data_IF_938241050266
#
_entry.id   IF_938241050266
#
_cell.length_a   1.000
_cell.length_b   1.000
_cell.length_c   1.000
_cell.angle_alpha   90.00
_cell.angle_beta   90.00
_cell.angle_gamma   90.00
#
_symmetry.space_group_name_H-M   'P 1'
#
loop_
_entity.id
_entity.type
_entity.pdbx_description
1 polymer ?
#
# COMPACT_ATOMS: atom_id res chain seq x y z
N UNK A 1 -2.95 21.00 -33.13
CA UNK A 1 -1.76 21.90 -33.86
C UNK A 1 -1.58 23.27 -33.22
N UNK A 2 -2.54 24.06 -33.19
CA UNK A 2 -2.78 25.57 -32.38
C UNK A 2 -3.05 25.44 -30.88
N UNK A 3 -3.28 24.38 -30.23
CA UNK A 3 -3.63 23.90 -28.92
C UNK A 3 -2.62 23.53 -28.51
N UNK A 4 -1.83 22.39 -29.21
CA UNK A 4 -0.29 21.59 -28.20
C UNK A 4 0.59 22.66 -27.90
N UNK A 5 0.78 24.49 -28.65
CA UNK A 5 1.87 24.95 -28.47
C UNK A 5 1.16 25.61 -27.48
N UNK A 6 0.45 25.51 -26.94
CA UNK A 6 0.25 27.06 -25.82
C UNK A 6 0.26 25.92 -24.26
N UNK A 7 0.39 24.77 -24.27
CA UNK A 7 0.58 23.54 -23.30
C UNK A 7 1.68 23.50 -22.66
N UNK A 8 2.26 23.61 -23.95
CA UNK A 8 3.91 23.44 -23.91
C UNK A 8 4.58 24.38 -23.51
N UNK A 9 4.47 25.73 -23.67
CA UNK A 9 4.66 27.13 -23.01
C UNK A 9 4.41 27.34 -22.04
N UNK A 10 3.19 26.51 -21.43
CA UNK A 10 2.36 27.24 -19.83
C UNK A 10 3.61 25.90 -18.89
N UNK A 11 4.04 24.98 -19.39
CA UNK A 11 5.33 23.98 -18.76
C UNK A 11 6.45 24.32 -18.50
N UNK A 12 6.90 25.27 -19.70
CA UNK A 12 8.40 25.64 -19.80
C UNK A 12 8.33 26.68 -18.67
N UNK A 13 6.80 27.68 -18.71
CA UNK A 13 6.80 29.00 -18.07
C UNK A 13 6.70 28.22 -16.35
N UNK A 14 6.26 27.05 -16.23
CA UNK A 14 6.27 27.07 -14.97
C UNK A 14 7.24 26.06 -14.15
N UNK A 15 8.45 25.66 -14.87
CA UNK A 15 9.82 24.86 -14.77
C UNK A 15 10.59 26.23 -14.81
N UNK A 16 10.49 27.23 -15.35
CA UNK A 16 11.24 28.61 -15.17
C UNK A 16 10.91 29.22 -14.33
N UNK A 17 9.72 29.55 -13.40
CA UNK A 17 9.59 30.12 -12.57
C UNK A 17 10.15 28.84 -11.18
N UNK A 18 9.61 28.33 -11.34
CA UNK A 18 10.57 27.10 -10.55
C UNK A 18 11.90 26.85 -9.77
N UNK A 19 12.53 27.10 -11.24
CA UNK A 19 13.89 27.07 -10.90
C UNK A 19 14.51 28.63 -10.75
N UNK A 20 13.53 29.70 -10.73
CA UNK A 20 14.03 31.13 -10.36
C UNK A 20 13.90 31.24 -9.10
N UNK A 21 12.64 30.25 -8.54
CA UNK A 21 11.98 30.48 -7.01
C UNK A 21 13.10 29.66 -5.91
N UNK A 22 13.93 28.74 -6.77
CA UNK A 22 14.71 27.63 -6.17
C UNK A 22 15.98 28.23 -6.33
N UNK A 23 16.87 28.93 -6.93
CA UNK A 23 17.77 29.59 -7.26
C UNK A 23 17.38 30.51 -6.13
N UNK A 24 16.64 31.68 -5.91
CA UNK A 24 16.43 32.72 -5.50
C UNK A 24 16.28 32.01 -3.50
N UNK A 25 15.56 31.04 -3.35
CA UNK A 25 16.00 30.59 -1.51
C UNK A 25 17.53 29.94 -1.56
N UNK A 26 17.73 29.56 -2.50
CA UNK A 26 19.05 28.84 -2.37
C UNK A 26 20.04 30.14 -2.24
N UNK A 27 20.06 31.64 -2.73
CA UNK A 27 20.84 32.63 -2.81
C UNK A 27 20.57 33.49 -1.31
N UNK A 28 18.97 33.17 -1.36
CA UNK A 28 18.93 34.08 0.48
C UNK A 28 19.69 32.71 1.73
N UNK A 29 19.56 31.69 1.33
CA UNK A 29 19.84 30.61 2.38
C UNK A 29 21.39 30.94 2.04
N UNK A 30 21.98 31.50 1.36
CA UNK A 30 24.03 31.69 1.13
C UNK A 30 23.98 33.22 1.80
N UNK A 31 22.84 33.92 1.51
CA UNK A 31 23.20 35.41 2.35
C UNK A 31 23.16 35.59 3.94
N UNK A 32 22.02 34.11 3.97
CA UNK A 32 21.49 33.65 5.79
C UNK A 32 22.90 33.36 6.24
N UNK A 33 23.37 32.56 5.59
CA UNK A 33 24.97 32.15 5.65
C UNK A 33 25.97 32.90 6.47
N UNK A 34 26.54 33.45 4.96
CA UNK A 34 27.10 34.65 5.34
C UNK A 34 27.37 36.01 6.23
N UNK A 35 25.71 36.19 6.91
CA UNK A 35 25.53 37.11 7.91
C UNK A 35 26.00 35.93 9.29
N UNK A 36 25.40 34.70 9.53
CA UNK A 36 26.02 33.65 10.78
C UNK A 36 27.50 33.47 10.97
N UNK A 37 27.96 33.11 9.70
CA UNK A 37 29.52 32.98 9.70
C UNK A 37 30.54 33.42 10.38
N UNK A 38 29.64 34.80 10.58
CA UNK A 38 30.62 36.26 11.16
C UNK A 38 30.59 36.14 12.28
N UNK A 39 29.69 36.00 13.36
CA UNK A 39 29.43 35.52 15.06
C UNK A 39 30.63 36.46 15.56
N UNK A 40 31.20 37.78 16.56
CA UNK A 40 32.53 37.86 16.48
C UNK A 40 32.97 37.43 18.29
N UNK A 41 31.70 37.81 18.36
CA UNK A 41 31.45 36.55 19.83
C UNK A 41 32.00 35.09 20.30
N UNK A 42 31.35 34.45 18.82
CA UNK A 42 30.95 33.24 19.07
C UNK A 42 33.31 32.49 18.13
N UNK A 43 33.65 33.78 17.45
CA UNK A 43 35.14 33.76 17.59
C UNK A 43 36.41 33.74 18.25
N UNK A 44 36.02 35.28 19.14
CA UNK A 44 36.34 35.03 20.60
C UNK A 44 36.36 34.50 21.62
N UNK A 45 35.31 33.79 21.71
CA UNK A 45 35.20 32.63 22.90
C UNK A 45 36.06 31.09 22.14
N UNK A 46 35.61 30.84 20.69
CA UNK A 46 36.27 29.58 20.07
C UNK A 46 38.27 30.04 20.10
N UNK A 47 38.35 31.41 19.97
CA UNK A 47 39.50 31.59 20.07
C UNK A 47 40.73 31.35 18.65
N UNK A 48 39.37 30.55 17.75
CA UNK A 48 39.95 30.16 16.38
C UNK A 48 38.60 30.43 15.19
N UNK A 49 38.93 30.13 14.35
CA UNK A 49 37.96 30.02 12.76
C UNK A 49 36.60 29.24 13.26
N UNK A 50 35.70 28.95 12.72
CA UNK A 50 34.38 28.01 12.96
C UNK A 50 35.03 27.04 12.01
N UNK A 51 34.42 25.68 11.55
CA UNK A 51 34.30 24.60 11.64
C UNK A 51 33.20 25.19 10.14
N UNK A 52 33.21 23.92 9.06
CA UNK A 52 31.53 24.38 8.06
C UNK A 52 31.01 23.78 8.67
N UNK A 53 30.96 22.78 9.41
CA UNK A 53 30.00 21.83 10.24
C UNK A 53 29.63 22.69 11.13
N UNK A 54 29.93 23.69 11.75
CA UNK A 54 29.61 24.41 12.82
C UNK A 54 29.57 25.70 12.93
N UNK A 55 29.56 26.26 11.98
CA UNK A 55 28.66 27.43 11.07
C UNK A 55 27.37 26.81 11.03
N UNK A 56 26.95 25.66 10.02
CA UNK A 56 25.84 25.35 10.07
C UNK A 56 24.79 24.83 11.50
N UNK A 57 25.64 23.95 12.16
CA UNK A 57 24.91 23.92 13.23
C UNK A 57 24.41 25.26 14.24
N UNK A 58 25.67 26.47 14.14
CA UNK A 58 25.19 27.53 14.67
C UNK A 58 24.08 28.45 14.17
N UNK A 59 24.26 28.07 12.73
CA UNK A 59 22.77 29.38 12.03
C UNK A 59 21.41 28.27 12.46
N UNK A 60 21.81 27.18 12.71
CA UNK A 60 20.55 26.92 13.58
C UNK A 60 20.09 26.80 14.88
N UNK A 61 21.04 27.07 15.50
CA UNK A 61 20.61 27.48 17.13
C UNK A 61 19.68 28.82 17.32
N UNK A 62 18.83 28.19 18.10
CA UNK A 62 17.97 29.51 18.92
C UNK A 62 19.23 30.68 19.28
N UNK A 63 18.57 31.88 19.77
CA UNK A 63 19.28 32.93 20.56
C UNK A 63 19.36 32.45 22.27
N UNK A 64 18.71 31.41 22.64
CA UNK A 64 18.67 30.90 24.06
C UNK A 64 20.05 29.47 23.95
N UNK A 65 19.63 28.90 22.74
CA UNK A 65 20.91 27.83 22.48
C UNK A 65 21.76 28.83 21.92
N UNK A 66 22.55 29.62 21.66
CA UNK A 66 23.83 29.96 21.21
C UNK A 66 24.14 31.16 22.54
N UNK A 67 23.31 31.88 23.52
CA UNK A 67 23.69 32.13 24.90
C UNK A 67 24.20 31.12 25.48
N UNK A 68 23.46 29.81 25.76
CA UNK A 68 23.89 28.81 26.86
C UNK A 68 25.68 28.23 26.10
N UNK A 69 25.40 28.12 24.65
CA UNK A 69 26.92 27.63 24.16
C UNK A 69 28.05 28.74 24.01
N UNK A 70 27.68 29.47 24.21
CA UNK A 70 28.89 30.66 24.63
C UNK A 70 28.96 30.63 26.15
N UNK A 71 28.14 30.25 27.19
CA UNK A 71 28.32 30.19 28.45
C UNK A 71 28.95 28.70 28.83
N UNK A 72 28.46 27.86 27.96
CA UNK A 72 29.69 26.48 28.31
C UNK A 72 30.82 26.76 27.90
N UNK A 73 31.17 26.95 26.52
CA UNK A 73 32.70 27.11 25.85
C UNK A 73 33.29 28.12 26.86
N UNK A 74 32.98 28.84 27.77
CA UNK A 74 33.69 29.92 28.88
C UNK A 74 33.71 28.90 30.00
N UNK A 75 32.43 28.51 30.88
CA UNK A 75 32.75 27.31 32.03
C UNK A 75 33.43 26.40 31.55
N UNK A 76 33.61 25.72 30.61
CA UNK A 76 33.44 23.95 30.87
C UNK A 76 34.95 24.53 29.84
N UNK A 77 35.37 25.54 28.79
CA UNK A 77 36.53 25.75 28.64
C UNK A 77 37.75 26.06 30.54
N UNK A 78 37.62 26.72 31.02
CA UNK A 78 37.92 27.25 32.17
C UNK A 78 38.08 26.21 33.00
N UNK A 79 36.91 25.46 33.25
CA UNK A 79 37.52 24.38 34.61
C UNK A 79 38.17 23.48 33.86
N UNK A 80 38.07 22.62 32.55
CA UNK A 80 38.91 21.59 31.88
C UNK A 80 40.69 22.19 32.10
N UNK A 81 40.73 23.72 31.89
CA UNK A 81 42.10 24.32 31.90
C UNK A 81 42.47 24.49 33.17
N UNK A 82 42.16 25.19 34.34
CA UNK A 82 42.31 24.81 35.82
C UNK A 82 41.84 24.53 37.03
N UNK A 83 41.09 23.40 36.69
CA UNK A 83 39.98 22.55 37.71
C UNK A 83 40.28 23.15 38.96
N UNK A 84 40.08 24.46 39.00
CA UNK A 84 40.21 25.12 40.38
C UNK A 84 39.14 24.88 41.11
N UNK A 85 37.52 25.17 40.82
CA UNK A 85 36.63 25.01 41.41
C UNK A 85 35.49 23.35 41.15
N UNK A 86 35.01 23.30 42.16
CA UNK A 86 34.05 21.81 42.06
C UNK A 86 33.36 22.08 40.87
N UNK A 87 33.02 20.67 40.21
CA UNK A 87 32.55 20.43 38.78
C UNK A 87 31.13 20.53 39.23
N UNK A 88 30.18 20.42 40.51
CA UNK A 88 29.20 20.05 41.19
C UNK A 88 28.40 21.82 41.02
N UNK A 89 29.28 22.60 41.23
CA UNK A 89 29.11 23.96 41.85
C UNK A 89 29.00 24.71 39.80
N UNK A 90 29.76 24.17 38.82
CA UNK A 90 30.06 24.94 37.72
C UNK A 90 28.91 24.37 36.50
N UNK A 91 28.56 22.79 37.07
CA UNK A 91 27.55 22.11 36.60
C UNK A 91 26.11 22.61 36.78
N UNK A 92 25.56 23.11 38.23
CA UNK A 92 24.84 24.03 38.94
C UNK A 92 24.14 25.24 37.93
N UNK A 93 25.89 26.06 37.80
CA UNK A 93 25.48 27.44 37.42
C UNK A 93 24.94 27.29 35.47
N UNK A 94 25.18 26.22 35.11
CA UNK A 94 25.20 26.42 33.24
C UNK A 94 23.99 24.89 33.52
N UNK A 95 22.97 25.11 34.10
CA UNK A 95 21.98 23.88 34.58
C UNK A 95 21.96 22.60 34.01
N UNK A 96 22.82 22.05 34.38
CA UNK A 96 23.31 20.92 33.98
C UNK A 96 23.61 19.81 35.19
N UNK A 97 23.09 18.62 34.74
CA UNK A 97 23.86 17.35 35.65
C UNK A 97 25.06 17.01 35.34
N UNK A 98 25.65 17.09 36.68
CA UNK A 98 26.75 16.80 37.05
C UNK A 98 28.07 15.27 36.15
N UNK A 99 26.98 14.35 35.99
CA UNK A 99 27.26 13.13 35.13
C UNK A 99 27.60 13.91 33.54
N UNK A 100 26.19 14.50 33.28
CA UNK A 100 26.41 15.51 31.84
C UNK A 100 27.68 16.70 31.99
N UNK A 101 27.65 16.96 32.40
CA UNK A 101 28.78 18.37 32.88
C UNK A 101 30.07 17.52 32.68
N UNK A 102 30.34 16.22 33.40
CA UNK A 102 31.85 15.34 32.69
C UNK A 102 32.25 14.93 31.73
N UNK A 103 30.60 14.49 30.89
CA UNK A 103 30.48 13.75 30.21
C UNK A 103 30.74 15.22 28.32
N UNK A 104 30.53 16.40 28.90
CA UNK A 104 30.88 16.98 27.63
C UNK A 104 32.24 17.87 28.07
N UNK A 105 32.67 18.10 29.49
CA UNK A 105 34.00 18.02 29.16
C UNK A 105 34.79 17.30 29.12
N UNK A 106 34.66 16.15 29.18
CA UNK A 106 35.63 15.09 28.15
C UNK A 106 35.28 15.43 27.13
N UNK A 107 34.22 15.72 26.12
CA UNK A 107 34.18 15.31 24.79
C UNK A 107 34.79 16.90 24.34
N UNK A 108 34.62 17.74 25.22
CA UNK A 108 35.12 19.47 25.13
C UNK A 108 36.68 19.32 24.98
N UNK A 109 37.34 18.39 25.93
CA UNK A 109 38.97 18.10 25.62
C UNK A 109 39.38 17.45 24.33
N UNK A 110 38.53 16.29 23.75
CA UNK A 110 38.87 15.63 23.16
C UNK A 110 38.57 16.70 20.95
N UNK A 111 37.43 17.50 21.07
CA UNK A 111 37.34 18.10 19.57
C UNK A 111 37.19 19.48 19.73
N UNK A 112 36.92 20.59 21.19
CA UNK A 112 37.52 21.78 21.59
C UNK A 112 36.10 22.34 20.10
N UNK A 113 34.60 21.25 20.10
CA UNK A 113 33.76 21.64 19.24
C UNK A 113 32.23 21.92 19.51
N UNK A 114 31.58 23.11 19.42
CA UNK A 114 30.31 23.51 19.95
C UNK A 114 29.66 22.54 19.93
N UNK A 115 30.01 21.50 18.66
CA UNK A 115 28.83 20.04 19.04
C UNK A 115 29.19 19.44 20.12
N UNK A 116 30.16 19.36 20.38
CA UNK A 116 30.62 18.28 21.96
C UNK A 116 29.42 19.14 23.07
N UNK A 117 29.05 20.48 22.94
CA UNK A 117 28.45 20.86 24.30
C UNK A 117 27.35 20.94 24.22
N UNK A 118 26.20 19.82 23.63
CA UNK A 118 25.08 19.76 23.67
C UNK A 118 24.11 20.55 24.09
N UNK A 119 24.47 21.50 23.11
CA UNK A 119 23.29 22.69 23.00
C UNK A 119 23.14 23.12 21.71
N UNK A 120 23.56 22.29 20.57
CA UNK A 120 23.57 22.36 19.23
C UNK A 120 22.11 21.46 19.13
N UNK A 121 20.57 21.98 18.95
CA UNK A 121 20.14 21.12 18.46
C UNK A 121 21.12 19.49 17.83
N UNK A 122 20.33 18.79 18.32
CA UNK A 122 21.12 16.92 17.77
C UNK A 122 20.54 17.30 15.86
N UNK A 123 21.89 17.91 15.23
CA UNK A 123 21.97 17.69 13.99
C UNK A 123 21.76 16.06 13.81
N UNK A 124 20.48 15.77 13.05
CA UNK A 124 19.93 14.60 12.67
C UNK A 124 21.44 13.35 12.11
N UNK A 125 21.43 12.74 13.41
CA UNK A 125 22.93 11.83 12.62
C UNK A 125 22.25 11.17 11.60
N UNK A 126 23.06 11.28 10.54
CA UNK A 126 23.28 11.23 9.30
C UNK A 126 22.62 9.56 9.47
N UNK A 127 21.44 9.26 9.11
CA UNK A 127 20.83 8.10 9.06
C UNK A 127 21.53 7.27 7.88
N UNK A 128 22.36 6.61 8.12
CA UNK A 128 23.11 5.80 6.77
C UNK A 128 21.70 4.89 6.12
N UNK A 129 21.58 5.78 5.25
CA UNK A 129 19.86 5.86 4.00
C UNK A 129 20.31 4.57 3.80
N UNK A 130 19.65 3.50 4.10
CA UNK A 130 19.49 2.17 3.91
C UNK A 130 19.63 2.13 2.51
N UNK A 131 20.58 1.73 1.69
CA UNK A 131 20.80 1.35 -0.12
C UNK A 131 19.15 0.84 -0.58
N UNK A 132 18.38 1.70 -1.15
CA UNK A 132 17.22 1.25 -1.85
C UNK A 132 17.27 0.16 -2.49
N UNK A 133 18.27 -0.29 -2.87
CA UNK A 133 18.89 -1.54 -4.19
C UNK A 133 18.90 -2.65 -3.03
N UNK A 134 19.63 -2.63 -2.18
CA UNK A 134 19.55 -3.44 -1.04
C UNK A 134 18.34 -4.14 -0.64
N UNK A 135 17.59 -3.05 0.00
CA UNK A 135 16.30 -3.18 0.32
C UNK A 135 14.91 -3.91 -0.88
N UNK A 136 14.97 -3.59 -1.86
CA UNK A 136 14.46 -4.17 -3.11
C UNK A 136 14.14 -5.52 -3.31
N UNK A 137 16.14 -5.61 -3.43
CA UNK A 137 16.74 -6.82 -3.78
C UNK A 137 15.39 -8.29 -2.32
N UNK A 138 15.95 -7.51 -1.11
CA UNK A 138 15.78 -8.49 -0.16
C UNK A 138 14.22 -8.40 -0.12
N UNK A 139 13.07 -7.43 -0.50
CA UNK A 139 11.72 -7.28 -0.85
C UNK A 139 10.95 -8.58 -1.84
N UNK A 140 11.90 -8.81 -2.85
CA UNK A 140 11.81 -9.54 -3.90
C UNK A 140 12.45 -10.79 -3.36
N UNK A 141 13.01 -11.54 -2.91
CA UNK A 141 13.72 -12.60 -2.48
C UNK A 141 12.50 -13.25 -0.79
N UNK A 142 12.16 -12.68 -0.33
CA UNK A 142 10.85 -12.62 0.79
C UNK A 142 10.34 -13.37 0.56
N UNK A 143 9.43 -13.47 -0.76
CA UNK A 143 8.15 -13.87 -1.17
C UNK A 143 8.53 -15.05 -1.27
N UNK A 144 9.68 -15.96 -1.93
CA UNK A 144 10.18 -17.22 -2.59
C UNK A 144 10.07 -17.99 -0.90
N UNK A 145 11.07 -17.32 -0.18
CA UNK A 145 11.52 -17.91 1.38
C UNK A 145 10.02 -18.05 2.22
N UNK A 146 9.46 -17.00 1.97
CA UNK A 146 7.76 -17.83 2.78
C UNK A 146 6.81 -18.57 2.29
N UNK A 147 6.95 -18.82 0.66
CA UNK A 147 6.28 -19.43 0.29
C UNK A 147 6.73 -21.30 0.52
N UNK A 148 8.17 -21.42 0.88
CA UNK A 148 9.14 -22.66 1.40
C UNK A 148 8.73 -22.72 2.89
N UNK A 149 7.23 -22.24 3.56
CA UNK A 149 7.50 -22.07 4.95
C UNK A 149 7.09 -23.23 5.79
N UNK A 150 6.73 -24.56 5.11
CA UNK A 150 6.27 -25.29 5.39
C UNK A 150 6.36 -25.94 6.79
N UNK A 151 6.10 -25.27 7.81
CA UNK A 151 6.07 -25.45 9.11
C UNK A 151 7.36 -24.93 10.17
N UNK A 152 8.14 -23.67 9.53
CA UNK A 152 9.08 -23.03 9.72
C UNK A 152 8.81 -21.75 10.33
N UNK A 153 9.67 -21.74 11.82
CA UNK A 153 9.61 -20.49 12.94
C UNK A 153 10.09 -19.53 11.93
N UNK A 154 9.34 -18.03 12.96
CA UNK A 154 9.77 -16.68 11.80
C UNK A 154 11.25 -16.47 11.94
N UNK A 155 11.74 -17.11 12.97
CA UNK A 155 13.37 -16.98 13.37
C UNK A 155 14.05 -17.81 12.35
N UNK A 156 13.40 -18.97 11.89
CA UNK A 156 14.26 -19.49 10.61
C UNK A 156 14.45 -18.90 9.29
N UNK A 157 12.67 -18.29 9.03
CA UNK A 157 12.63 -17.74 7.72
C UNK A 157 13.48 -16.52 7.73
N UNK A 158 13.66 -15.42 8.76
CA UNK A 158 14.59 -14.69 9.08
C UNK A 158 16.05 -14.77 8.73
N UNK A 159 16.80 -16.28 9.71
CA UNK A 159 17.95 -16.43 8.75
C UNK A 159 18.07 -16.90 7.59
N UNK A 160 17.27 -18.20 6.57
CA UNK A 160 16.76 -18.06 5.55
C UNK A 160 17.66 -16.45 4.67
N UNK A 161 16.42 -15.57 5.40
CA UNK A 161 16.59 -14.34 4.06
C UNK A 161 18.37 -13.59 4.36
N UNK A 162 18.46 -13.59 5.83
CA UNK A 162 19.87 -13.13 6.07
C UNK A 162 20.75 -13.56 5.45
N UNK A 163 20.40 -15.18 4.72
CA UNK A 163 21.32 -16.25 3.92
C UNK A 163 21.47 -15.69 2.31
N UNK A 164 20.56 -14.77 1.82
CA UNK A 164 20.14 -14.74 0.53
C UNK A 164 21.56 -13.96 0.62
N UNK A 165 21.55 -13.86 -1.09
CA UNK A 165 23.39 -13.36 -1.30
C UNK A 165 22.78 -11.77 -2.14
N UNK A 166 22.52 -11.03 -0.92
CA UNK A 166 21.79 -9.40 -1.41
C UNK A 166 23.10 -8.69 -1.00
N UNK A 167 24.16 -8.08 -1.28
CA UNK A 167 25.01 -6.91 -0.53
C UNK A 167 24.31 -6.75 0.36
N UNK A 168 25.43 -5.66 1.08
CA UNK A 168 25.01 -4.87 2.22
C UNK A 168 24.00 -5.35 3.52
N UNK A 169 23.47 -6.69 3.26
CA UNK A 169 21.96 -7.03 4.02
C UNK A 169 22.42 -6.74 5.57
N UNK A 170 23.82 -7.09 5.71
CA UNK A 170 24.09 -6.69 7.23
C UNK A 170 24.08 -5.54 7.72
N UNK A 171 23.62 -4.62 7.27
CA UNK A 171 23.37 -3.23 7.26
C UNK A 171 21.67 -3.20 7.88
N UNK A 172 21.33 -4.27 7.79
CA UNK A 172 19.76 -4.60 8.22
C UNK A 172 19.68 -5.26 9.38
N UNK A 173 19.05 -4.42 10.43
CA UNK A 173 19.13 -5.28 11.83
C UNK A 173 18.16 -6.23 11.65
N UNK A 174 18.60 -7.85 12.22
CA UNK A 174 17.38 -8.40 12.33
C UNK A 174 16.04 -8.21 12.66
N UNK A 175 15.77 -7.08 13.19
CA UNK A 175 14.17 -6.50 13.66
C UNK A 175 13.63 -6.11 12.19
N UNK A 176 14.62 -5.37 11.26
CA UNK A 176 14.14 -5.40 9.61
C UNK A 176 13.70 -6.19 8.97
N UNK A 177 14.76 -7.42 8.97
CA UNK A 177 14.17 -8.65 8.08
C UNK A 177 13.22 -9.08 8.97
N UNK A 178 12.96 -9.30 10.62
CA UNK A 178 11.67 -9.69 10.86
C UNK A 178 10.68 -9.09 10.30
N UNK A 179 10.80 -7.87 10.45
CA UNK A 179 9.09 -6.98 10.08
C UNK A 179 8.60 -7.46 8.71
N UNK A 180 9.98 -7.79 7.41
CA UNK A 180 9.96 -8.05 6.01
C UNK A 180 9.18 -9.21 6.20
N UNK A 181 9.76 -10.50 6.63
CA UNK A 181 8.95 -11.76 6.76
C UNK A 181 7.90 -11.71 7.58
N UNK A 182 7.53 -11.10 8.54
CA UNK A 182 5.67 -11.08 8.63
C UNK A 182 5.18 -10.08 8.06
N UNK A 183 5.53 -9.16 7.52
CA UNK A 183 4.59 -8.26 7.11
C UNK A 183 3.85 -8.98 5.77
N UNK A 184 4.96 -10.35 5.04
CA UNK A 184 4.98 -10.89 3.92
C UNK A 184 4.03 -12.18 4.35
N UNK A 185 4.02 -12.67 5.39
CA UNK A 185 3.03 -13.89 6.08
C UNK A 185 2.09 -13.73 5.97
N UNK A 186 1.91 -12.18 6.63
CA UNK A 186 0.52 -11.51 6.58
C UNK A 186 -0.22 -11.48 5.38
N UNK A 187 0.63 -10.52 4.76
CA UNK A 187 -0.13 -10.57 3.19
C UNK A 187 -0.28 -11.71 2.57
N UNK A 188 0.22 -12.87 2.45
CA UNK A 188 0.08 -14.55 2.15
C UNK A 188 -1.40 -14.63 2.89
N UNK A 189 -1.72 -14.71 4.33
CA UNK A 189 -2.29 -15.11 4.77
C UNK A 189 -3.80 -14.11 4.26
N UNK A 190 -3.40 -12.84 4.00
CA UNK A 190 -4.73 -11.91 3.39
C UNK A 190 -4.97 -12.52 2.38
N UNK A 191 -4.00 -13.14 1.56
CA UNK A 191 -4.39 -13.46 -0.15
C UNK A 191 -5.58 -14.75 -0.07
N UNK A 192 -5.52 -15.51 1.07
CA UNK A 192 -6.03 -16.31 1.21
C UNK A 192 -7.63 -16.44 1.84
N UNK A 193 -8.02 -15.08 2.74
CA UNK A 193 -9.19 -14.87 3.26
C UNK A 193 -10.06 -14.39 2.13
N UNK A 194 -11.10 -14.29 2.66
CA UNK A 194 -12.28 -14.08 1.73
C UNK A 194 -12.19 -12.56 1.69
N UNK A 195 -12.69 -11.40 0.10
CA UNK A 195 -12.36 -10.23 0.56
C UNK A 195 -11.02 -9.91 -0.05
N UNK A 196 -10.07 -10.32 -0.44
CA UNK A 196 -9.21 -9.98 -0.50
C UNK A 196 -8.72 -9.63 -2.31
N UNK A 197 -9.63 -10.64 -3.10
CA UNK A 197 -9.85 -10.32 -4.27
C UNK A 197 -11.10 -10.74 -4.83
N UNK A 198 -11.61 -9.50 -5.54
CA UNK A 198 -12.98 -10.13 -6.73
C UNK A 198 -12.34 -10.52 -7.80
N UNK A 199 -13.51 -11.07 -8.33
CA UNK A 199 -13.59 -11.07 -10.30
C UNK A 199 -14.97 -11.36 -10.56
N UNK A 200 -15.40 -10.71 -11.59
CA UNK A 200 -16.70 -10.08 -12.51
C UNK A 200 -16.45 -10.80 -13.75
N UNK A 201 -17.05 -11.72 -13.63
CA UNK A 201 -16.93 -12.99 -15.01
C UNK A 201 -18.42 -12.72 -15.62
N UNK A 202 -18.11 -13.31 -16.90
CA UNK A 202 -19.31 -13.26 -17.83
C UNK A 202 -19.77 -14.96 -18.14
N UNK A 203 -20.29 -15.67 -18.03
CA UNK A 203 -20.68 -17.21 -18.83
C UNK A 203 -21.98 -17.35 -19.33
N UNK A 204 -22.70 -18.28 -20.32
CA UNK A 204 -23.72 -18.43 -20.58
C UNK A 204 -23.64 -19.97 -19.31
N UNK A 205 -24.79 -19.82 -19.21
CA UNK A 205 -25.10 -20.94 -18.34
C UNK A 205 -26.21 -21.93 -18.95
N UNK A 206 -26.52 -23.38 -18.65
CA UNK A 206 -27.07 -24.35 -19.38
C UNK A 206 -28.88 -23.88 -19.35
N UNK A 207 -29.38 -22.86 -19.14
CA UNK A 207 -30.88 -22.60 -18.75
C UNK A 207 -31.05 -21.93 -20.39
N UNK A 208 -31.99 -22.63 -20.57
CA UNK A 208 -33.17 -21.74 -22.02
C UNK A 208 -33.97 -20.90 -21.85
N UNK A 209 -33.68 -19.62 -22.47
CA UNK A 209 -34.67 -18.79 -22.70
C UNK A 209 -36.01 -19.18 -24.07
N UNK A 210 -36.67 -18.62 -23.94
CA UNK A 210 -38.15 -18.65 -24.78
C UNK A 210 -38.38 -19.00 -26.13
N UNK A 211 -36.71 -18.42 -26.51
CA UNK A 211 -35.86 -18.24 -27.77
C UNK A 211 -35.03 -19.51 -28.28
N UNK A 212 -34.88 -20.52 -26.95
CA UNK A 212 -33.99 -21.60 -27.50
C UNK A 212 -32.41 -21.39 -27.29
N UNK A 213 -32.04 -19.85 -26.68
CA UNK A 213 -31.25 -19.69 -26.52
C UNK A 213 -30.43 -19.67 -25.27
N UNK A 214 -29.34 -19.40 -24.87
CA UNK A 214 -29.05 -19.42 -23.22
C UNK A 214 -29.18 -18.28 -22.51
N UNK A 215 -29.30 -18.13 -21.12
CA UNK A 215 -28.97 -16.96 -20.35
C UNK A 215 -27.71 -17.09 -20.03
N UNK A 216 -27.17 -15.53 -19.89
CA UNK A 216 -25.99 -15.49 -19.93
C UNK A 216 -26.29 -15.12 -18.43
N UNK A 217 -25.13 -15.82 -17.29
CA UNK A 217 -24.96 -14.92 -16.32
C UNK A 217 -23.75 -14.07 -15.97
N UNK A 218 -23.56 -13.13 -15.56
CA UNK A 218 -22.66 -12.09 -14.77
C UNK A 218 -22.63 -12.98 -13.34
N UNK A 219 -21.34 -12.59 -13.00
CA UNK A 219 -21.00 -12.85 -11.30
C UNK A 219 -19.95 -12.01 -11.03
N UNK A 220 -20.36 -11.46 -9.55
CA UNK A 220 -19.12 -11.49 -8.50
C UNK A 220 -18.42 -12.60 -8.08
N UNK A 221 -17.57 -12.83 -7.67
CA UNK A 221 -16.69 -14.21 -7.63
C UNK A 221 -15.93 -13.49 -6.45
N UNK A 222 -15.86 -14.34 -5.14
CA UNK A 222 -14.58 -14.40 -4.34
C UNK A 222 -13.68 -15.16 -4.36
N UNK A 223 -12.31 -15.19 -5.18
CA UNK A 223 -11.29 -15.74 -5.40
C UNK A 223 -10.58 -16.70 -4.80
N UNK A 224 -10.69 -16.36 -2.99
CA UNK A 224 -10.51 -16.86 -1.85
C UNK A 224 -11.27 -18.27 -1.84
N UNK A 225 -12.18 -17.76 -1.37
CA UNK A 225 -13.28 -18.79 -0.94
C UNK A 225 -14.04 -19.24 -2.22
N UNK A 226 -14.24 -18.91 -3.56
CA UNK A 226 -14.84 -19.13 -4.54
C UNK A 226 -16.14 -19.15 -4.36
N UNK A 227 -16.56 -18.63 -3.91
CA UNK A 227 -17.71 -17.95 -3.36
C UNK A 227 -18.80 -17.40 -4.48
N UNK A 228 -19.76 -17.34 -5.15
CA UNK A 228 -20.28 -16.67 -6.14
C UNK A 228 -21.95 -15.59 -5.20
N UNK A 229 -20.66 -14.46 -4.74
CA UNK A 229 -20.99 -13.41 -3.83
C UNK A 229 -22.35 -12.38 -4.45
N UNK A 230 -22.53 -12.30 -5.90
CA UNK A 230 -23.80 -11.85 -6.57
C UNK A 230 -23.90 -12.29 -7.63
N UNK A 231 -25.09 -12.19 -8.26
CA UNK A 231 -25.20 -12.50 -9.72
C UNK A 231 -26.21 -12.16 -10.30
N UNK A 232 -26.23 -12.04 -11.85
CA UNK A 232 -27.46 -11.05 -12.32
C UNK A 232 -27.58 -11.66 -13.87
N UNK A 233 -28.46 -11.97 -14.28
CA UNK A 233 -28.99 -12.20 -15.95
C UNK A 233 -28.79 -10.85 -16.43
N UNK A 234 -27.92 -11.43 -18.13
CA UNK A 234 -27.91 -10.04 -18.72
C UNK A 234 -27.72 -10.23 -19.84
N UNK A 235 -27.36 -9.71 -20.76
CA UNK A 235 -26.57 -9.55 -21.84
C UNK A 235 -25.08 -8.99 -22.38
N UNK A 236 -24.64 -9.79 -23.26
CA UNK A 236 -23.13 -9.49 -23.00
C UNK A 236 -22.51 -8.13 -23.83
N UNK A 237 -23.94 -7.67 -24.59
CA UNK A 237 -23.87 -6.66 -25.21
C UNK A 237 -23.68 -5.39 -24.32
N UNK A 238 -24.04 -5.33 -23.36
CA UNK A 238 -24.46 -4.57 -21.98
C UNK A 238 -23.91 -4.98 -21.06
N UNK A 239 -22.33 -5.27 -20.59
CA UNK A 239 -21.77 -6.04 -19.64
C UNK A 239 -22.25 -5.50 -18.26
N UNK A 240 -21.48 -3.91 -18.63
CA UNK A 240 -22.01 -2.72 -17.52
C UNK A 240 -23.19 -3.12 -16.59
N UNK A 241 -24.21 -2.67 -17.38
CA UNK A 241 -25.52 -3.28 -16.73
C UNK A 241 -25.28 -4.24 -15.93
N UNK A 242 -25.08 -5.87 -16.63
CA UNK A 242 -24.70 -6.81 -15.98
C UNK A 242 -24.35 -6.89 -14.69
N UNK A 243 -23.07 -6.14 -14.75
CA UNK A 243 -22.35 -6.21 -13.84
C UNK A 243 -22.90 -5.14 -12.76
N UNK A 244 -23.44 -4.45 -13.46
CA UNK A 244 -24.18 -3.20 -11.62
C UNK A 244 -25.32 -3.86 -11.32
N UNK A 245 -26.34 -5.15 -11.66
CA UNK A 245 -27.09 -5.13 -11.33
C UNK A 245 -26.55 -6.52 -10.55
N UNK A 246 -25.61 -7.45 -11.07
CA UNK A 246 -24.45 -8.85 -9.88
C UNK A 246 -24.33 -7.67 -8.79
N UNK A 247 -23.22 -6.86 -8.43
CA UNK A 247 -22.96 -5.69 -7.54
C UNK A 247 -24.05 -5.87 -6.83
N UNK A 248 -25.15 -4.93 -6.97
CA UNK A 248 -26.21 -4.77 -5.85
C UNK A 248 -26.93 -5.77 -5.31
N UNK A 249 -26.82 -7.47 -5.95
CA UNK A 249 -27.27 -8.32 -5.75
C UNK A 249 -26.09 -8.57 -4.31
N UNK A 250 -24.91 -8.48 -4.73
CA UNK A 250 -23.59 -9.02 -4.05
C UNK A 250 -23.97 -8.50 -2.85
N UNK A 251 -24.31 -6.71 -2.98
CA UNK A 251 -24.46 -5.42 -1.51
C UNK A 251 -25.68 -6.14 -0.44
N UNK A 252 -26.43 -6.87 -1.35
CA UNK A 252 -27.92 -7.02 -0.58
C UNK A 252 -27.37 -8.35 -0.14
N UNK A 253 -26.72 -9.21 -0.32
CA UNK A 253 -26.08 -10.31 0.03
C UNK A 253 -25.19 -10.44 1.08
N UNK A 254 -24.51 -9.79 1.00
CA UNK A 254 -23.36 -9.37 2.41
C UNK A 254 -23.70 -9.37 3.57
N UNK A 255 -25.08 -9.22 3.63
CA UNK A 255 -25.74 -9.01 5.02
C UNK A 255 -26.52 -10.70 5.80
N UNK A 256 -26.34 -11.60 4.76
CA UNK A 256 -26.78 -12.38 4.85
C UNK A 256 -26.79 -13.39 6.25
N UNK A 257 -26.51 -14.00 6.82
CA UNK A 257 -26.41 -14.83 8.66
C UNK A 257 -24.58 -15.82 7.33
N UNK A 258 -24.89 -16.43 6.40
CA UNK A 258 -24.09 -17.14 5.48
C UNK A 258 -22.70 -16.27 5.03
N UNK A 259 -23.04 -15.60 4.75
CA UNK A 259 -21.57 -14.79 3.99
C UNK A 259 -21.13 -13.72 5.68
N UNK A 260 -21.73 -13.38 6.23
CA UNK A 260 -21.36 -12.93 7.74
C UNK A 260 -20.37 -13.75 8.71
N UNK A 261 -20.78 -15.06 8.37
CA UNK A 261 -19.96 -15.81 9.35
C UNK A 261 -18.44 -15.98 8.61
N UNK A 262 -18.13 -15.49 7.71
CA UNK A 262 -16.92 -15.47 6.76
C UNK A 262 -15.84 -14.36 7.45
N UNK A 263 -14.46 -14.64 7.88
CA UNK A 263 -13.27 -14.21 8.37
C UNK A 263 -13.06 -13.22 7.04
N UNK A 264 -13.76 -12.38 6.95
CA UNK A 264 -13.75 -11.31 5.47
C UNK A 264 -12.16 -10.45 5.84
N UNK A 265 -11.10 -10.51 4.81
CA UNK A 265 -10.33 -9.59 4.78
C UNK A 265 -10.14 -8.33 5.03
N UNK A 266 -9.05 -7.37 5.89
CA UNK A 266 -9.13 -6.32 6.31
C UNK A 266 -9.39 -5.56 4.88
N UNK A 267 -8.52 -6.09 4.18
CA UNK A 267 -8.30 -4.90 2.37
C UNK A 267 -8.75 -5.41 1.68
N UNK A 268 -9.65 -5.21 0.58
CA UNK A 268 -9.67 -5.54 -0.71
C UNK A 268 -8.46 -4.61 -1.67
N UNK A 269 -7.52 -5.62 -2.19
CA UNK A 269 -6.30 -5.47 -2.84
C UNK A 269 -6.44 -5.00 -4.54
N UNK A 270 -7.71 -6.21 -4.88
CA UNK A 270 -7.84 -6.07 -6.22
C UNK A 270 -9.41 -6.66 -6.55
N UNK A 271 -9.95 -6.16 -7.59
CA UNK A 271 -10.71 -6.73 -8.73
C UNK A 271 -10.88 -6.55 -10.03
N UNK A 272 -10.67 -8.11 -10.37
CA UNK A 272 -10.78 -8.21 -12.26
C UNK A 272 -11.99 -8.16 -12.82
N UNK A 273 -12.08 -7.64 -13.38
CA UNK A 273 -13.22 -7.35 -14.50
C UNK A 273 -13.11 -7.60 -15.98
N UNK A 274 -14.27 -9.16 -16.04
CA UNK A 274 -13.64 -9.14 -17.68
C UNK A 274 -15.05 -8.55 -18.89
N UNK A 275 -14.70 -7.64 -19.68
CA UNK A 275 -14.99 -7.03 -20.45
C UNK A 275 -16.33 -7.71 -21.63
N UNK A 276 -17.49 -7.15 -21.41
CA UNK A 276 -18.49 -7.91 -22.40
C UNK A 276 -18.01 -7.61 -24.26
N UNK A 277 -19.04 -7.08 -25.11
CA UNK A 277 -18.72 -6.89 -26.47
C UNK A 277 -18.72 -5.26 -25.89
N UNK A 278 -19.39 -4.57 -24.69
CA UNK A 278 -18.99 -3.60 -24.40
C UNK A 278 -17.68 -2.52 -23.98
N UNK A 279 -16.56 -2.75 -24.92
CA UNK A 279 -15.10 -3.03 -23.91
C UNK A 279 -14.80 -1.05 -23.54
N UNK A 280 -15.34 -0.22 -24.59
CA UNK A 280 -14.99 1.39 -24.20
C UNK A 280 -15.71 1.39 -23.06
N UNK A 281 -17.23 1.13 -23.11
CA UNK A 281 -17.94 1.54 -22.05
C UNK A 281 -17.12 1.51 -20.29
N UNK A 282 -17.39 -0.08 -20.61
CA UNK A 282 -16.74 -0.47 -19.25
C UNK A 282 -15.08 0.21 -18.81
N UNK A 283 -14.13 0.49 -19.63
CA UNK A 283 -12.80 1.28 -19.86
C UNK A 283 -13.50 2.45 -19.37
N UNK A 284 -14.27 3.15 -20.14
CA UNK A 284 -14.57 4.91 -19.48
C UNK A 284 -14.94 4.42 -17.68
N UNK A 285 -15.98 3.82 -17.57
CA UNK A 285 -15.93 3.37 -16.24
C UNK A 285 -15.13 3.47 -15.05
N UNK A 286 -13.96 2.42 -15.37
CA UNK A 286 -12.86 2.08 -14.86
C UNK A 286 -11.69 2.82 -14.77
N UNK A 287 -12.10 4.03 -16.08
CA UNK A 287 -10.70 5.22 -15.91
C UNK A 287 -11.72 6.16 -15.02
N UNK A 288 -12.41 6.44 -15.25
CA UNK A 288 -13.15 7.76 -14.59
C UNK A 288 -13.25 7.85 -13.12
N UNK A 289 -12.84 6.82 -11.87
CA UNK A 289 -12.96 6.93 -10.57
C UNK A 289 -11.57 6.58 -10.10
N UNK A 290 -10.77 7.92 -10.23
CA UNK A 290 -9.78 7.81 -9.61
C UNK A 290 -9.29 7.32 -8.22
N UNK A 291 -10.30 7.59 -6.92
CA UNK A 291 -10.57 7.06 -5.90
C UNK A 291 -10.54 5.95 -5.35
N UNK A 292 -11.20 5.10 -6.25
CA UNK A 292 -11.18 3.59 -6.35
C UNK A 292 -9.93 2.75 -6.50
N UNK A 293 -8.86 3.47 -6.98
CA UNK A 293 -7.92 2.94 -7.46
C UNK A 293 -7.04 3.43 -6.31
N UNK A 294 -7.22 4.34 -5.34
CA UNK A 294 -6.77 4.10 -3.95
C UNK A 294 -6.86 3.04 -2.75
N UNK A 295 -8.17 2.51 -3.20
CA UNK A 295 -8.26 1.65 -2.24
C UNK A 295 -8.32 0.06 -2.82
N UNK A 296 -8.66 -0.23 -4.12
CA UNK A 296 -8.54 -1.48 -4.86
C UNK A 296 -7.62 -1.40 -5.91
N UNK A 297 -7.00 -2.34 -6.40
CA UNK A 297 -6.26 -2.18 -8.10
C UNK A 297 -7.46 -2.97 -8.75
N UNK A 298 -8.36 -1.89 -9.87
CA UNK A 298 -9.47 -2.66 -10.32
C UNK A 298 -8.42 -2.92 -11.76
N UNK A 299 -8.37 -3.85 -12.30
CA UNK A 299 -7.82 -4.91 -13.33
C UNK A 299 -8.93 -5.21 -14.40
N UNK A 300 -9.03 -4.78 -15.98
CA UNK A 300 -9.69 -4.99 -17.08
C UNK A 300 -9.21 -6.61 -17.74
N UNK A 301 -10.08 -6.98 -18.08
CA UNK A 301 -9.48 -8.31 -18.71
C UNK A 301 -10.41 -8.68 -20.50
N UNK A 302 -9.43 -7.93 -21.86
CA UNK A 302 -9.95 -8.01 -22.96
C UNK A 302 -9.66 -9.27 -23.52
N UNK A 303 -9.32 -10.26 -23.40
CA UNK A 303 -8.70 -11.14 -24.32
C UNK A 303 -10.07 -12.00 -24.90
N UNK A 304 -9.39 -12.50 -26.08
CA UNK A 304 -10.68 -13.94 -27.43
C UNK A 304 -11.35 -14.66 -26.70
N UNK A 305 -10.86 -15.02 -25.38
CA UNK A 305 -10.87 -15.97 -24.43
C UNK A 305 -11.32 -15.58 -22.71
N UNK A 306 -11.75 -14.55 -22.90
CA UNK A 306 -12.22 -13.65 -21.46
C UNK A 306 -13.12 -14.42 -20.60
N UNK A 307 -14.22 -14.77 -21.79
CA UNK A 307 -15.28 -14.62 -21.19
C UNK A 307 -15.87 -16.56 -20.49
N UNK A 308 -15.62 -16.57 -19.02
CA UNK A 308 -15.80 -17.51 -17.94
C UNK A 308 -14.54 -17.61 -17.58
N UNK A 309 -13.50 -16.94 -17.94
CA UNK A 309 -12.39 -17.35 -17.68
C UNK A 309 -12.10 -17.69 -16.15
N UNK A 310 -12.62 -16.73 -15.47
CA UNK A 310 -12.59 -17.04 -13.88
C UNK A 310 -13.16 -17.91 -13.21
N UNK A 311 -14.59 -18.10 -13.76
CA UNK A 311 -15.57 -19.53 -13.32
C UNK A 311 -14.95 -20.73 -13.32
N UNK A 312 -13.95 -21.06 -14.55
CA UNK A 312 -13.30 -22.13 -14.86
C UNK A 312 -12.08 -22.15 -13.89
N UNK A 313 -11.11 -21.39 -13.59
CA UNK A 313 -10.25 -21.19 -12.86
C UNK A 313 -10.69 -21.35 -10.79
N UNK A 314 -12.06 -20.61 -10.93
CA UNK A 314 -12.22 -20.78 -9.19
C UNK A 314 -12.98 -22.03 -9.07
N UNK A 315 -14.35 -21.53 -9.93
CA UNK A 315 -15.91 -22.33 -9.42
C UNK A 315 -15.52 -23.72 -10.67
N UNK A 316 -15.09 -23.73 -11.77
CA UNK A 316 -15.28 -25.18 -12.43
C UNK A 316 -16.25 -25.04 -13.65
N UNK A 317 -16.54 -26.39 -14.28
CA UNK A 317 -17.72 -26.20 -15.14
C UNK A 317 -19.04 -26.19 -14.95
N UNK A 318 -19.29 -26.06 -13.56
CA UNK A 318 -20.58 -26.58 -12.74
C UNK A 318 -20.60 -25.72 -11.76
N UNK A 319 -21.97 -25.01 -11.55
CA UNK A 319 -22.82 -24.50 -9.59
C UNK A 319 -23.65 -25.82 -9.91
N UNK A 320 -23.60 -26.33 -8.52
CA UNK A 320 -24.48 -27.34 -8.23
C UNK A 320 -25.08 -28.37 -9.67
N UNK A 321 -26.16 -28.28 -10.24
CA UNK A 321 -26.71 -28.92 -11.28
C UNK A 321 -26.65 -27.93 -12.62
N UNK A 322 -26.30 -27.02 -12.40
CA UNK A 322 -26.23 -25.47 -13.34
C UNK A 322 -24.83 -25.80 -14.09
N UNK A 323 -24.60 -26.37 -15.42
CA UNK A 323 -23.40 -26.58 -16.17
C UNK A 323 -23.22 -24.93 -17.03
N UNK A 324 -22.32 -24.66 -16.51
CA UNK A 324 -21.53 -22.90 -17.48
C UNK A 324 -20.77 -23.82 -18.80
N UNK A 325 -21.14 -22.52 -20.02
CA UNK A 325 -20.67 -22.83 -21.01
C UNK A 325 -19.88 -21.73 -21.64
N UNK A 326 -18.94 -21.22 -21.10
CA UNK A 326 -17.65 -19.92 -20.99
C UNK A 326 -17.96 -19.57 -22.97
N UNK A 327 -18.07 -20.90 -23.65
CA UNK A 327 -18.04 -20.61 -25.24
C UNK A 327 -18.96 -20.10 -25.51
N UNK A 328 -20.41 -20.59 -25.13
CA UNK A 328 -21.19 -20.20 -25.50
C UNK A 328 -22.52 -18.87 -25.06
N UNK A 329 -20.92 -17.93 -24.85
CA UNK A 329 -21.99 -16.46 -24.61
C UNK A 329 -21.89 -15.78 -25.32
N UNK A 330 -21.41 -16.29 -26.65
CA UNK A 330 -21.74 -14.70 -27.91
C UNK A 330 -22.07 -15.75 -29.23
N UNK A 331 -22.40 -17.03 -28.81
CA UNK A 331 -23.04 -17.84 -29.53
C UNK A 331 -24.21 -18.04 -29.76
N UNK A 332 -24.72 -17.32 -30.80
CA UNK A 332 -26.45 -17.12 -31.13
C UNK A 332 -26.81 -18.67 -31.83
N UNK A 333 -26.32 -19.57 -32.27
CA UNK A 333 -26.66 -20.98 -32.19
C UNK A 333 -27.52 -21.68 -30.90
N UNK A 334 -28.99 -22.03 -31.39
CA UNK A 334 -29.62 -22.87 -30.39
C UNK A 334 -28.57 -23.59 -29.67
N UNK A 335 -28.11 -23.82 -28.55
CA UNK A 335 -27.40 -24.36 -27.79
C UNK A 335 -28.10 -26.10 -27.45
N UNK A 336 -27.55 -27.10 -28.41
CA UNK A 336 -27.83 -28.22 -27.52
C UNK A 336 -27.99 -28.86 -26.10
N UNK A 337 -28.49 -28.17 -25.24
CA UNK A 337 -28.62 -28.55 -23.82
C UNK A 337 -29.81 -29.41 -23.43
N UNK A 338 -29.34 -29.92 -22.33
CA UNK A 338 -30.35 -31.29 -22.34
C UNK A 338 -32.11 -30.95 -21.45
N UNK A 339 -31.85 -29.76 -21.08
CA UNK A 339 -33.01 -29.15 -20.99
C UNK A 339 -34.30 -29.30 -22.16
N UNK A 340 -35.31 -29.43 -22.15
CA UNK A 340 -36.14 -29.08 -22.65
C UNK A 340 -37.14 -28.00 -22.47
N UNK A 341 -36.87 -27.81 -21.09
CA UNK A 341 -37.69 -26.59 -21.10
C UNK A 341 -37.19 -25.40 -20.93
N UNK A 342 -38.01 -24.59 -21.43
CA UNK A 342 -37.60 -23.10 -21.61
C UNK A 342 -37.82 -22.04 -20.76
N UNK A 343 -37.22 -21.95 -20.16
CA UNK A 343 -37.57 -20.36 -19.00
C UNK A 343 -37.70 -18.52 -18.86
N UNK A 344 -38.97 -18.40 -18.54
CA UNK A 344 -38.62 -16.83 -18.47
C UNK A 344 -37.74 -16.55 -17.83
N UNK A 345 -37.65 -14.97 -17.81
CA UNK A 345 -36.17 -14.35 -17.19
C UNK A 345 -36.44 -14.95 -15.35
N UNK A 346 -37.43 -14.62 -14.69
CA UNK A 346 -38.06 -14.83 -13.27
C UNK A 346 -37.63 -16.14 -12.70
N UNK A 347 -38.22 -17.32 -13.65
CA UNK A 347 -38.10 -18.42 -13.44
C UNK A 347 -36.22 -18.94 -13.51
N UNK A 348 -35.97 -18.55 -14.44
CA UNK A 348 -34.23 -18.71 -15.07
C UNK A 348 -33.86 -18.02 -13.27
N UNK A 349 -34.05 -16.96 -13.09
CA UNK A 349 -33.03 -16.62 -11.96
C UNK A 349 -33.33 -17.27 -10.30
N UNK A 350 -34.79 -17.28 -10.42
CA UNK A 350 -35.15 -18.15 -9.37
C UNK A 350 -34.58 -19.53 -9.23
N UNK A 351 -33.89 -20.21 -10.37
CA UNK A 351 -33.45 -21.51 -10.66
C UNK A 351 -31.94 -21.08 -10.54
N UNK A 352 -31.52 -20.06 -10.85
CA UNK A 352 -29.69 -19.83 -10.52
C UNK A 352 -29.95 -19.44 -9.43
N UNK A 353 -30.49 -18.71 -8.46
CA UNK A 353 -30.41 -18.29 -7.24
C UNK A 353 -30.47 -19.71 -6.29
N UNK A 354 -31.29 -20.92 -6.55
CA UNK A 354 -31.39 -22.35 -5.97
C UNK A 354 -29.72 -22.62 -6.00
N UNK A 355 -28.98 -22.60 -7.38
CA UNK A 355 -28.08 -23.09 -7.42
C UNK A 355 -26.58 -22.91 -7.33
N UNK A 356 -26.87 -21.67 -6.94
CA UNK A 356 -26.23 -20.83 -6.25
C UNK A 356 -25.84 -20.84 -5.08
N UNK A 357 -26.93 -21.11 -4.11
CA UNK A 357 -27.26 -20.89 -2.81
C UNK A 357 -26.68 -22.45 -2.12
N UNK A 358 -27.12 -23.37 -3.14
CA UNK A 358 -26.77 -24.56 -2.85
C UNK A 358 -25.21 -24.62 -2.95
N UNK A 359 -24.54 -24.09 -3.74
CA UNK A 359 -22.83 -24.14 -4.12
C UNK A 359 -22.39 -23.84 -2.69
N UNK A 360 -22.86 -22.30 -2.38
CA UNK A 360 -21.98 -21.48 -1.83
C UNK A 360 -22.65 -22.27 -0.13
N UNK A 361 -23.60 -22.98 -0.12
CA UNK A 361 -23.58 -23.41 1.39
C UNK A 361 -22.84 -24.33 1.71
N UNK A 362 -22.20 -25.06 0.63
CA UNK A 362 -21.38 -26.21 0.44
C UNK A 362 -19.68 -25.94 1.13
N UNK A 363 -19.25 -24.19 0.57
CA UNK A 363 -18.44 -23.96 0.49
C UNK A 363 -18.27 -22.78 1.50
N UNK A 364 -19.40 -22.49 2.26
CA UNK A 364 -19.21 -21.45 3.59
C UNK A 364 -18.68 -22.54 4.64
N UNK A 365 -19.07 -23.53 4.71
CA UNK A 365 -18.48 -24.53 6.06
C UNK A 365 -16.77 -24.17 5.74
N UNK A 366 -15.98 -24.64 5.07
CA UNK A 366 -15.14 -24.50 4.36
C UNK A 366 -14.12 -23.24 4.92
N UNK A 367 -14.95 -22.12 4.58
CA UNK A 367 -13.86 -21.04 4.89
C UNK A 367 -15.08 -20.39 6.18
N UNK A 368 -15.52 -21.25 7.03
CA UNK A 368 -16.26 -20.30 8.55
C UNK A 368 -15.08 -20.00 9.30
N UNK A 369 -15.57 -18.91 9.72
CA UNK A 369 -14.28 -18.46 11.00
C UNK A 369 -15.12 -18.46 12.26
N UNK A 370 -14.21 -19.20 13.52
CA UNK A 370 -14.51 -18.90 14.60
C UNK A 370 -14.68 -17.61 15.14
N UNK A 371 -13.80 -16.06 14.36
CA UNK A 371 -14.01 -14.74 14.15
C UNK A 371 -14.33 -14.63 13.04
N UNK A 372 -15.32 -14.37 12.85
CA UNK A 372 -16.06 -13.39 11.95
C UNK A 372 -16.04 -12.01 12.06
N UNK A 373 -15.78 -11.66 10.15
CA UNK A 373 -15.08 -10.62 10.17
C UNK A 373 -16.58 -9.63 9.26
N UNK A 374 -16.79 -8.68 9.57
CA UNK A 374 -17.72 -7.61 8.22
C UNK A 374 -16.56 -7.51 6.95
N UNK A 375 -17.06 -7.48 5.93
CA UNK A 375 -16.64 -6.57 4.81
C UNK A 375 -16.05 -5.52 4.97
N UNK A 376 -14.86 -5.94 4.36
CA UNK A 376 -13.96 -4.15 4.30
C UNK A 376 -14.36 -2.76 3.98
N UNK A 377 -14.30 -1.91 4.14
CA UNK A 377 -14.78 -0.64 3.77
C UNK A 377 -14.68 -0.94 1.67
N UNK A 378 -13.18 -0.92 1.41
CA UNK A 378 -13.21 -1.55 0.62
C UNK A 378 -13.82 -1.86 -0.29
N UNK A 379 -14.06 -3.39 0.11
CA UNK A 379 -15.10 -3.85 -0.27
C UNK A 379 -16.42 -3.64 -0.78
N UNK A 380 -17.12 -3.09 0.25
CA UNK A 380 -18.14 -2.10 -0.10
C UNK A 380 -18.33 -0.94 -0.65
N UNK A 381 -17.36 0.05 -0.90
CA UNK A 381 -17.29 0.61 -1.88
C UNK A 381 -16.56 0.71 -3.54
N UNK A 382 -16.12 -0.44 -3.63
CA UNK A 382 -15.73 -1.49 -5.14
C UNK A 382 -17.43 -1.81 -5.41
N UNK A 383 -17.95 -2.34 -4.72
CA UNK A 383 -19.32 -3.19 -4.77
C UNK A 383 -20.09 -1.83 -5.42
N UNK A 384 -20.40 -0.87 -4.59
CA UNK A 384 -21.26 0.01 -4.83
C UNK A 384 -20.86 1.28 -5.73
N UNK A 385 -19.35 1.23 -6.44
CA UNK A 385 -19.10 1.98 -7.60
C UNK A 385 -19.59 1.19 -8.75
N UNK A 386 -19.67 -0.53 -8.86
CA UNK A 386 -19.62 -1.11 -9.99
C UNK A 386 -21.23 -1.09 -9.70
N UNK A 387 -22.16 -1.05 -9.03
CA UNK A 387 -23.40 -0.81 -8.73
C UNK A 387 -24.30 0.40 -9.01
N UNK A 388 -23.50 1.44 -9.46
CA UNK A 388 -23.59 2.93 -10.11
C UNK A 388 -23.76 2.69 -11.55
#
# INVERSE_FOLDING_TARGET
MARDHEDIKTAEESASARSKLLRARAAELSARTDDVLDDPALRTALGRPLRPEEAVAWAQMTTADREATLARIDEIGTWTRLKAEDAAVVAGRLGLQVDQFYRLGKKWRETQSILALGTANKVPARRNRLDGDVVNSLQAAVPNIVKERDGASISELVRRLAQTDVGGKDMLGTSTLRAMVEREIRRLESKGQPGFRFVLDITAVGVKNSDGGLYTMFAVIDAASRIVVGFATGSVDDSRDGYRAAAKDALARLDRPGLRSLGWSETTARADIVTGEDVEALTSLVLSHSDLRRHAQLSLTDGKRRLGRYFREFVGNQIGRMRLLPVKVADTQPASVTSSVAYSVDEAKAWIEVEVAEYNARLLEEFRSDTPRPPSAETIDVLNYIAS
#
